data_IF_154692796260
#
_entry.id   IF_154692796260
#
_cell.length_a   1.000
_cell.length_b   1.000
_cell.length_c   1.000
_cell.angle_alpha   90.00
_cell.angle_beta   90.00
_cell.angle_gamma   90.00
#
_symmetry.space_group_name_H-M   'P 1'
#
loop_
_entity.id
_entity.type
_entity.pdbx_description
1 polymer ?
#
# COMPACT_ATOMS: atom_id res chain seq x y z
N UNK A 1 12.11 0.60 -8.96
CA UNK A 1 12.67 0.89 -7.73
C UNK A 1 14.10 -0.24 -7.47
N UNK A 2 14.77 -0.15 -6.31
CA UNK A 2 15.13 -1.56 -5.55
C UNK A 2 14.54 -2.80 -5.01
N UNK A 3 14.94 -3.28 -5.45
CA UNK A 3 14.30 -4.70 -4.78
C UNK A 3 14.49 -5.03 -3.03
N UNK A 4 15.96 -4.21 -2.65
CA UNK A 4 16.20 -4.21 -1.44
C UNK A 4 15.40 -3.46 -0.90
N UNK A 5 14.87 -2.33 -1.27
CA UNK A 5 14.07 -1.51 -0.70
C UNK A 5 12.86 -1.73 -0.45
N UNK A 6 11.95 -2.72 -1.26
CA UNK A 6 10.56 -3.36 -1.23
C UNK A 6 10.76 -4.29 -0.13
N UNK A 7 11.88 -5.38 -0.38
CA UNK A 7 11.93 -6.15 0.75
C UNK A 7 12.09 -6.22 2.17
N UNK A 8 12.74 -4.56 2.62
CA UNK A 8 12.39 -4.01 3.45
C UNK A 8 10.94 -3.74 4.29
N UNK A 9 9.86 -3.73 3.66
CA UNK A 9 9.02 -3.35 3.96
C UNK A 9 8.23 -5.02 4.04
N UNK A 10 7.91 -5.21 5.68
CA UNK A 10 7.25 -6.68 5.87
C UNK A 10 6.25 -7.21 4.82
N UNK A 11 5.59 -6.48 4.28
CA UNK A 11 4.70 -7.45 3.58
C UNK A 11 5.19 -8.03 2.20
N UNK A 12 6.25 -7.04 2.16
CA UNK A 12 7.22 -7.96 0.47
C UNK A 12 7.75 -8.50 0.90
N UNK A 13 8.38 -8.72 2.42
CA UNK A 13 10.03 -9.37 2.59
C UNK A 13 9.62 -11.05 2.42
N UNK A 14 8.75 -11.62 2.04
CA UNK A 14 7.92 -13.40 2.03
C UNK A 14 8.26 -13.67 1.07
N UNK A 15 7.62 -12.19 -0.13
CA UNK A 15 8.22 -12.86 -1.79
C UNK A 15 9.87 -13.68 -2.31
N UNK A 16 9.80 -14.42 -3.05
CA UNK A 16 10.40 -15.07 -3.73
C UNK A 16 10.95 -13.48 -4.56
N UNK A 17 12.55 -13.67 -4.77
CA UNK A 17 13.26 -12.68 -5.61
C UNK A 17 12.53 -12.52 -6.87
N UNK A 18 12.43 -13.69 -7.54
CA UNK A 18 11.23 -13.12 -9.18
C UNK A 18 10.26 -11.95 -8.88
N UNK A 19 9.63 -12.53 -7.91
CA UNK A 19 8.47 -11.76 -7.86
C UNK A 19 8.53 -10.33 -7.16
N UNK A 20 9.59 -9.62 -5.96
CA UNK A 20 9.90 -8.87 -6.11
C UNK A 20 10.21 -8.20 -7.35
N UNK A 21 11.31 -8.65 -7.84
CA UNK A 21 12.12 -7.80 -9.59
C UNK A 21 10.50 -7.17 -9.91
N UNK A 22 9.62 -8.44 -10.03
CA UNK A 22 8.24 -7.81 -11.11
C UNK A 22 7.71 -6.78 -10.14
N UNK A 23 7.38 -6.68 -8.84
CA UNK A 23 6.49 -5.92 -8.02
C UNK A 23 7.57 -4.31 -8.23
N UNK A 24 8.80 -4.35 -8.11
CA UNK A 24 9.54 -3.74 -7.99
C UNK A 24 9.59 -2.59 -9.46
N UNK A 25 9.60 -3.46 -10.16
CA UNK A 25 9.80 -3.05 -11.69
C UNK A 25 7.99 -2.22 -11.61
N UNK A 26 7.30 -1.92 -11.29
CA UNK A 26 6.14 -1.81 -11.50
C UNK A 26 5.70 -0.66 -10.48
N UNK A 27 6.62 -0.45 -9.05
CA UNK A 27 6.65 0.36 -8.23
C UNK A 27 6.59 1.79 -8.34
N UNK A 28 6.02 2.57 -7.87
CA UNK A 28 6.49 4.35 -8.14
C UNK A 28 6.65 4.83 -6.60
N UNK A 29 7.20 5.39 -6.90
CA UNK A 29 8.01 6.39 -5.68
C UNK A 29 7.37 7.30 -5.18
N UNK A 30 7.02 8.09 -4.08
CA UNK A 30 5.91 8.86 -4.19
C UNK A 30 6.20 10.09 -2.74
N UNK A 31 6.31 11.00 -2.85
CA UNK A 31 7.04 12.33 -1.49
C UNK A 31 6.18 12.80 -1.80
N UNK A 32 5.59 12.89 -0.19
CA UNK A 32 4.57 13.91 0.65
C UNK A 32 4.98 14.36 1.37
N UNK A 33 4.32 16.30 1.59
CA UNK A 33 4.95 16.97 2.65
C UNK A 33 3.93 16.97 4.07
N UNK A 34 4.16 16.90 5.01
CA UNK A 34 3.00 17.01 6.43
C UNK A 34 1.90 17.93 5.95
N UNK A 35 1.19 17.21 6.29
CA UNK A 35 -0.50 17.72 6.26
C UNK A 35 -1.12 17.50 4.72
N UNK A 36 -0.23 17.08 3.94
CA UNK A 36 -0.57 16.32 2.65
C UNK A 36 -1.83 15.22 2.77
N UNK A 37 -2.92 15.60 2.56
CA UNK A 37 -4.00 14.44 2.21
C UNK A 37 -3.30 13.23 0.99
N UNK A 38 -3.19 11.87 1.66
CA UNK A 38 -2.58 10.91 0.67
C UNK A 38 -4.34 9.60 0.31
N UNK A 39 -5.14 10.02 1.14
CA UNK A 39 -6.51 9.45 0.37
C UNK A 39 -7.62 10.08 1.41
N UNK A 40 -8.82 9.93 0.60
CA UNK A 40 -9.98 10.66 1.14
C UNK A 40 -10.44 9.67 1.36
N UNK A 41 -11.31 8.98 2.62
CA UNK A 41 -12.39 8.57 2.73
C UNK A 41 -13.95 8.77 1.79
N UNK A 42 -14.39 7.76 1.03
CA UNK A 42 -15.21 8.21 0.01
C UNK A 42 -15.31 8.39 -1.13
N UNK A 43 -13.67 8.55 -1.78
CA UNK A 43 -13.64 8.50 -2.76
C UNK A 43 -12.69 6.82 -3.20
N UNK A 44 -12.16 6.68 -4.86
CA UNK A 44 -12.38 5.75 -5.41
C UNK A 44 -10.76 5.56 -5.19
N UNK A 45 -10.28 4.08 -4.76
CA UNK A 45 -9.35 3.83 -4.34
C UNK A 45 -8.34 3.55 -5.50
N UNK A 46 -6.92 3.83 -5.79
CA UNK A 46 -6.40 3.71 -6.65
C UNK A 46 -4.47 3.17 -7.14
N UNK A 47 -4.71 2.81 -5.65
CA UNK A 47 -3.21 2.15 -5.08
C UNK A 47 -3.09 2.18 -3.85
N UNK A 48 -2.39 1.00 -3.58
CA UNK A 48 -2.23 1.14 -2.11
C UNK A 48 -0.41 1.57 -1.86
N UNK A 49 -0.36 1.51 -1.04
CA UNK A 49 0.96 2.25 -0.20
C UNK A 49 1.39 1.85 1.10
N UNK A 50 2.87 1.58 0.75
CA UNK A 50 3.75 1.08 1.96
C UNK A 50 4.78 2.49 2.08
N UNK A 51 5.07 2.26 3.74
CA UNK A 51 5.99 3.87 4.26
C UNK A 51 6.88 3.22 4.12
N UNK A 52 7.85 3.76 3.85
CA UNK A 52 9.60 4.39 3.63
C UNK A 52 9.58 4.65 5.07
N UNK A 53 9.73 5.71 4.86
CA UNK A 53 10.08 6.93 5.94
C UNK A 53 8.93 7.97 5.90
N UNK A 54 8.97 8.16 6.99
CA UNK A 54 7.55 9.26 8.30
C UNK A 54 6.83 8.54 8.81
N UNK A 55 5.66 9.49 9.20
CA UNK A 55 4.05 9.11 9.48
C UNK A 55 3.15 9.31 9.02
N UNK A 56 1.57 9.10 8.85
CA UNK A 56 0.49 9.17 8.49
C UNK A 56 -0.04 9.37 10.12
N UNK A 57 -1.63 9.72 9.73
CA UNK A 57 -2.64 9.56 10.51
C UNK A 57 -3.79 9.27 9.64
N UNK A 58 -4.60 8.26 10.09
CA UNK A 58 -5.47 7.44 9.75
C UNK A 58 -6.81 7.97 10.48
N UNK A 59 -8.09 8.41 9.89
CA UNK A 59 -9.13 8.68 10.42
C UNK A 59 -10.08 8.39 9.43
N UNK A 60 -11.51 8.05 9.92
CA UNK A 60 -12.95 7.94 9.09
C UNK A 60 -13.37 8.35 10.53
N UNK A 61 -14.79 8.91 9.26
CA UNK A 61 -16.06 9.86 10.00
C UNK A 61 -15.81 10.84 11.20
N UNK A 62 -14.72 11.42 10.82
CA UNK A 62 -14.10 12.62 11.43
C UNK A 62 -13.08 11.86 13.15
N UNK A 63 -13.21 10.55 13.29
CA UNK A 63 -12.34 9.91 14.24
C UNK A 63 -11.30 9.70 13.95
N UNK A 64 -9.78 9.96 14.32
CA UNK A 64 -8.47 9.20 14.28
C UNK A 64 -8.46 7.45 14.85
N UNK A 65 -8.17 7.13 14.24
CA UNK A 65 -8.28 5.31 14.34
C UNK A 65 -6.66 5.00 14.89
N UNK A 66 -5.38 5.69 13.88
CA UNK A 66 -4.42 4.89 13.90
C UNK A 66 -3.28 6.21 13.28
N UNK A 67 -2.01 5.64 14.06
CA UNK A 67 -1.04 6.78 13.16
C UNK A 67 -0.16 5.08 12.58
N UNK A 68 0.49 5.20 11.56
CA UNK A 68 1.55 4.34 10.70
C UNK A 68 2.40 5.23 11.01
N UNK A 69 3.46 4.23 10.64
CA UNK A 69 5.02 4.58 10.41
C UNK A 69 5.59 4.00 9.24
N UNK A 70 6.96 3.98 9.28
CA UNK A 70 7.96 2.88 8.65
C UNK A 70 7.43 1.69 8.59
N UNK A 71 7.55 1.06 7.13
CA UNK A 71 7.09 -0.52 7.58
C UNK A 71 5.40 -0.80 7.56
N UNK A 72 4.81 -0.07 7.66
CA UNK A 72 3.26 -0.53 7.30
C UNK A 72 3.01 0.08 6.32
N UNK A 73 1.16 -0.63 5.86
CA UNK A 73 0.90 -0.10 4.72
C UNK A 73 0.06 0.22 4.63
N UNK A 74 -0.75 0.87 3.61
CA UNK A 74 -2.83 1.64 3.63
C UNK A 74 -3.04 1.50 2.59
N UNK A 75 -4.33 1.10 2.47
CA UNK A 75 -5.00 1.11 0.68
C UNK A 75 -4.62 -0.04 0.08
N UNK A 76 -4.64 -1.27 0.94
CA UNK A 76 -4.61 -2.52 0.36
C UNK A 76 -6.09 -2.83 -0.67
N UNK A 77 -6.56 -2.65 -0.34
CA UNK A 77 -8.33 -2.84 -0.32
C UNK A 77 -8.88 -2.59 -2.21
N UNK A 78 -7.53 -1.20 -2.53
CA UNK A 78 -7.69 -1.51 -3.50
C UNK A 78 -6.71 -1.76 -4.63
N UNK A 79 -6.31 -2.78 -4.24
CA UNK A 79 -5.33 -4.09 -4.82
C UNK A 79 -6.19 -5.29 -5.02
N UNK A 80 -7.09 -5.24 -3.90
CA UNK A 80 -7.54 -6.66 -4.28
C UNK A 80 -9.27 -6.71 -5.19
N UNK A 81 -9.66 -5.32 -4.78
CA UNK A 81 -11.04 -4.86 -5.79
C UNK A 81 -10.86 -3.27 -5.92
N UNK A 82 -11.94 -3.05 -7.21
CA UNK A 82 -12.32 -1.79 -7.04
C UNK A 82 -12.80 -1.19 -5.65
N UNK A 83 -13.06 -0.23 -5.33
CA UNK A 83 -13.39 -0.02 -4.29
C UNK A 83 -12.99 1.54 -3.48
N UNK A 84 -14.02 1.66 -2.24
CA UNK A 84 -14.33 3.32 -1.88
C UNK A 84 -13.00 3.28 -0.74
N UNK A 85 -12.59 4.12 -0.65
CA UNK A 85 -11.72 4.17 0.45
C UNK A 85 -12.49 4.58 1.47
N UNK A 86 -12.28 3.30 2.52
CA UNK A 86 -12.73 3.32 4.36
C UNK A 86 -11.92 4.29 5.20
N UNK A 87 -10.78 5.14 4.87
CA UNK A 87 -10.37 6.12 5.58
C UNK A 87 -9.80 7.14 4.98
N UNK A 88 -9.29 8.02 5.42
CA UNK A 88 -9.10 9.51 5.06
C UNK A 88 -7.32 9.03 6.09
N UNK A 89 -6.32 9.68 5.07
CA UNK A 89 -4.93 9.43 5.37
C UNK A 89 -4.03 11.06 4.77
N UNK A 90 -3.62 11.04 6.26
CA UNK A 90 -3.06 12.51 6.12
C UNK A 90 -1.96 12.43 6.65
N UNK A 91 -0.68 12.48 5.76
CA UNK A 91 1.15 13.10 6.45
C UNK A 91 0.85 13.33 7.37
N UNK A 92 1.56 13.26 8.65
CA UNK A 92 1.93 13.90 10.01
C UNK A 92 3.42 14.10 9.98
N UNK A 93 3.73 14.08 8.92
CA UNK A 93 5.67 14.44 8.61
C UNK A 93 5.62 14.38 7.06
N UNK A 94 6.72 14.76 6.77
CA UNK A 94 7.32 14.51 5.78
C UNK A 94 7.54 12.93 5.33
N UNK A 95 6.80 12.05 3.80
CA UNK A 95 6.64 10.74 3.91
C UNK A 95 7.41 10.60 2.34
N UNK A 96 7.71 9.51 2.61
CA UNK A 96 8.77 8.58 1.35
C UNK A 96 7.30 6.88 1.34
N UNK A 97 6.85 7.24 0.28
CA UNK A 97 6.00 6.19 0.28
C UNK A 97 6.25 5.65 -0.95
N UNK A 98 5.72 4.18 -1.06
CA UNK A 98 6.40 3.17 -2.11
C UNK A 98 4.53 3.03 -2.73
N UNK A 99 4.18 2.78 -3.86
CA UNK A 99 3.18 3.39 -4.37
C UNK A 99 2.75 2.16 -5.45
N UNK A 100 1.81 1.31 -5.08
CA UNK A 100 1.53 0.01 -5.79
C UNK A 100 0.25 0.37 -6.61
N UNK A 101 0.03 0.66 -8.19
CA UNK A 101 -1.50 0.92 -8.55
C UNK A 101 -1.78 0.02 -8.93
N UNK A 102 -3.12 -0.41 -8.74
CA UNK A 102 -4.37 -0.79 -9.07
C UNK A 102 -4.11 -1.65 -10.60
N UNK A 103 -3.81 -0.74 -12.02
CA UNK A 103 -3.55 -0.79 -12.89
C UNK A 103 -2.61 -1.91 -13.50
N UNK A 104 -1.50 -1.35 -12.21
CA UNK A 104 -0.27 -2.06 -12.68
C UNK A 104 -0.45 -3.72 -11.98
N UNK A 105 -0.63 -4.25 -10.81
CA UNK A 105 -1.57 -5.10 -10.53
C UNK A 105 -1.76 -6.10 -11.84
N UNK A 106 -3.57 -5.14 -12.33
CA UNK A 106 -3.82 -5.97 -13.31
C UNK A 106 -2.77 -6.29 -14.75
N UNK A 107 -1.78 -5.46 -14.74
CA UNK A 107 -1.25 -5.98 -15.87
C UNK A 107 0.02 -6.69 -15.37
N UNK A 108 0.59 -7.17 -14.26
CA UNK A 108 1.25 -8.39 -13.52
C UNK A 108 1.10 -9.35 -13.81
N UNK A 109 -1.05 -9.66 -13.27
CA UNK A 109 -1.90 -10.52 -13.72
C UNK A 109 -1.79 -11.25 -15.17
N UNK A 110 -1.62 -10.05 -16.24
CA UNK A 110 -1.86 -10.72 -17.07
C UNK A 110 -0.57 -11.46 -17.77
N UNK A 111 0.47 -10.83 -17.33
CA UNK A 111 1.99 -11.30 -17.47
C UNK A 111 2.71 -12.63 -16.45
N UNK A 112 2.20 -12.76 -15.28
CA UNK A 112 2.78 -13.31 -14.24
C UNK A 112 1.69 -13.57 -13.36
N UNK A 113 0.44 -14.63 -13.61
CA UNK A 113 -0.61 -14.85 -13.11
C UNK A 113 -0.45 -15.17 -11.34
N UNK A 114 0.58 -16.03 -11.01
CA UNK A 114 1.32 -16.48 -9.90
C UNK A 114 1.52 -15.36 -9.29
N UNK A 115 2.49 -14.44 -9.60
CA UNK A 115 2.99 -13.17 -8.89
C UNK A 115 1.73 -12.42 -7.95
N UNK A 116 1.10 -12.16 -9.01
CA UNK A 116 -0.34 -11.33 -8.54
C UNK A 116 -0.99 -12.20 -7.44
N UNK A 117 -1.50 -13.43 -7.74
CA UNK A 117 -1.49 -14.28 -6.86
C UNK A 117 -1.32 -14.02 -5.59
N UNK A 118 0.46 -14.26 -5.35
CA UNK A 118 0.83 -14.62 -3.91
C UNK A 118 0.82 -13.00 -3.74
N UNK A 119 0.99 -11.95 -4.41
CA UNK A 119 0.96 -10.99 -3.43
C UNK A 119 -0.67 -10.28 -3.16
N UNK A 120 -1.78 -10.84 -3.63
CA UNK A 120 -3.02 -10.47 -3.36
C UNK A 120 -3.28 -11.70 -1.98
N UNK A 121 -2.76 -12.81 -1.78
CA UNK A 121 -2.77 -14.00 -1.14
C UNK A 121 -2.18 -13.05 0.38
N UNK A 122 -0.69 -12.77 0.43
CA UNK A 122 -0.19 -11.51 1.24
C UNK A 122 -1.11 -10.73 2.00
N UNK A 123 -1.99 -9.95 0.74
CA UNK A 123 -2.54 -8.87 1.36
C UNK A 123 -3.52 -9.49 2.41
N UNK A 124 -4.72 -10.31 1.55
CA UNK A 124 -5.78 -10.78 2.28
C UNK A 124 -5.24 -11.37 3.81
N UNK A 125 -4.08 -11.83 3.84
CA UNK A 125 -3.85 -12.76 5.19
C UNK A 125 -3.40 -11.31 5.86
N UNK A 126 -2.77 -10.30 5.61
CA UNK A 126 -2.90 -9.22 6.22
C UNK A 126 -4.32 -8.60 6.85
N UNK A 127 -5.11 -8.57 6.14
CA UNK A 127 -6.16 -7.88 6.38
C UNK A 127 -7.53 -8.79 7.36
N UNK A 128 -6.97 -9.77 7.23
CA UNK A 128 -7.77 -10.94 7.68
C UNK A 128 -7.05 -10.76 9.67
N UNK A 129 -6.56 -10.20 9.84
CA UNK A 129 -6.15 -10.56 10.93
C UNK A 129 -6.90 -9.08 11.52
N UNK A 130 -7.31 -8.58 11.10
CA UNK A 130 -8.34 -7.71 11.42
C UNK A 130 -7.76 -6.25 11.89
N UNK A 131 -6.57 -5.45 11.27
CA UNK A 131 -5.67 -5.02 11.85
C UNK A 131 -5.34 -3.68 10.84
N UNK A 132 -5.92 -3.39 9.47
CA UNK A 132 -5.34 -2.59 9.03
C UNK A 132 -6.66 -1.34 8.73
N UNK A 133 -6.51 -0.07 9.62
CA UNK A 133 -7.93 0.37 9.40
C UNK A 133 -8.26 1.36 8.54
N UNK A 134 -6.81 1.26 7.79
CA UNK A 134 -6.73 2.05 6.44
C UNK A 134 -7.04 1.11 4.96
N UNK A 135 -7.31 -0.06 4.93
CA UNK A 135 -7.82 -0.99 4.64
C UNK A 135 -8.90 -0.75 2.97
#
# INVERSE_FOLDING_TARGET
MERTRLAAIPLFAELAEADLATIAAAAVEVEAAEGETLATQGDLGHAMFAIESGTVEVSANGRRLATLGAGEVFGEVAVLAAGIRMATVVATSPVHLIALLKRDVWAIERRSPETAERLRALIRQRLDFGRDPAA
#
